data_IF_297158836199
#
_entry.id   IF_297158836199
#
_cell.length_a   1.000
_cell.length_b   1.000
_cell.length_c   1.000
_cell.angle_alpha   90.00
_cell.angle_beta   90.00
_cell.angle_gamma   90.00
#
_symmetry.space_group_name_H-M   'P 1'
#
loop_
_entity.id
_entity.type
_entity.pdbx_description
1 polymer ?
#
# COMPACT_ATOMS: atom_id res chain seq x y z
N UNK A 1 7.82 -66.07 -24.17
CA UNK A 1 7.25 -64.78 -22.92
C UNK A 1 7.65 -65.09 -21.68
N UNK A 2 8.69 -64.22 -20.83
CA UNK A 2 9.31 -64.23 -19.40
C UNK A 2 7.60 -64.06 -19.20
N UNK A 3 7.46 -65.38 -17.93
CA UNK A 3 6.14 -65.04 -16.84
C UNK A 3 7.03 -64.67 -16.05
N UNK A 4 6.33 -63.65 -15.76
CA UNK A 4 6.87 -62.72 -14.43
C UNK A 4 5.95 -63.46 -13.14
N UNK A 5 6.46 -63.84 -11.88
CA UNK A 5 5.95 -64.03 -11.02
C UNK A 5 4.92 -63.38 -10.18
N UNK A 6 4.04 -63.70 -9.11
CA UNK A 6 3.19 -62.88 -8.95
C UNK A 6 3.82 -61.92 -7.74
N UNK A 7 5.28 -62.22 -6.92
CA UNK A 7 5.93 -61.88 -6.25
C UNK A 7 6.42 -60.86 -6.60
N UNK A 8 7.35 -60.54 -8.23
CA UNK A 8 7.78 -59.69 -8.86
C UNK A 8 7.14 -58.61 -9.24
N UNK A 9 5.73 -58.74 -9.43
CA UNK A 9 4.55 -57.83 -9.70
C UNK A 9 4.17 -57.14 -8.74
N UNK A 10 4.14 -57.98 -7.43
CA UNK A 10 4.00 -56.90 -5.94
C UNK A 10 4.81 -56.13 -5.64
N UNK A 11 6.19 -56.59 -5.67
CA UNK A 11 7.38 -56.25 -5.34
C UNK A 11 7.39 -54.27 -6.44
N UNK A 12 6.85 -54.82 -7.77
CA UNK A 12 6.73 -53.62 -8.79
C UNK A 12 5.54 -52.50 -8.38
N UNK A 13 4.53 -52.97 -7.80
CA UNK A 13 3.26 -52.64 -7.70
C UNK A 13 3.46 -51.36 -6.33
N UNK A 14 4.07 -52.21 -5.67
CA UNK A 14 4.64 -51.28 -4.14
C UNK A 14 5.13 -50.22 -3.97
N UNK A 15 6.52 -50.70 -5.43
CA UNK A 15 7.74 -49.49 -5.85
C UNK A 15 6.94 -48.45 -6.55
N UNK A 16 6.02 -48.81 -7.21
CA UNK A 16 5.00 -47.87 -8.12
C UNK A 16 4.24 -47.01 -7.10
N UNK A 17 3.98 -47.55 -6.34
CA UNK A 17 3.10 -46.54 -5.11
C UNK A 17 3.86 -45.81 -4.38
N UNK A 18 4.71 -46.28 -3.79
CA UNK A 18 5.80 -45.66 -3.57
C UNK A 18 6.15 -43.93 -4.25
N UNK A 19 6.86 -44.32 -4.88
CA UNK A 19 6.87 -43.71 -5.99
C UNK A 19 5.65 -42.31 -6.54
N UNK A 20 4.71 -42.70 -6.65
CA UNK A 20 3.09 -42.21 -6.57
C UNK A 20 3.06 -40.88 -5.43
N UNK A 21 3.23 -41.98 -4.17
CA UNK A 21 2.89 -41.10 -3.22
C UNK A 21 3.79 -40.31 -2.40
N UNK A 22 5.11 -40.09 -2.97
CA UNK A 22 6.06 -39.18 -3.22
C UNK A 22 5.65 -38.07 -3.71
N UNK A 23 5.83 -38.76 -4.79
CA UNK A 23 5.37 -37.66 -6.20
C UNK A 23 4.10 -36.55 -5.74
N UNK A 24 2.74 -37.02 -5.29
CA UNK A 24 1.82 -36.41 -4.94
C UNK A 24 2.32 -35.83 -3.95
N UNK A 25 3.32 -36.10 -2.63
CA UNK A 25 3.44 -35.08 -1.41
C UNK A 25 3.64 -33.97 -1.85
N UNK A 26 4.68 -34.32 -2.99
CA UNK A 26 5.47 -33.05 -3.80
C UNK A 26 4.71 -32.05 -4.37
N UNK A 27 3.74 -32.11 -5.32
CA UNK A 27 3.17 -31.66 -5.57
C UNK A 27 2.33 -31.10 -4.77
N UNK A 28 1.84 -31.74 -3.49
CA UNK A 28 0.75 -31.27 -2.78
C UNK A 28 1.70 -29.57 -2.00
N UNK A 29 2.64 -30.24 -1.61
CA UNK A 29 3.51 -28.60 -0.77
C UNK A 29 3.78 -27.62 -1.83
N UNK A 30 3.97 -28.07 -3.30
CA UNK A 30 4.00 -27.04 -4.44
C UNK A 30 2.91 -25.91 -4.41
N UNK A 31 1.85 -27.24 -4.90
CA UNK A 31 0.44 -26.55 -4.79
C UNK A 31 0.22 -25.30 -3.68
N UNK A 32 0.45 -25.81 -2.52
CA UNK A 32 0.10 -25.51 -0.65
C UNK A 32 1.19 -24.08 -1.33
N UNK A 33 2.13 -24.25 -1.42
CA UNK A 33 2.98 -22.90 -1.42
C UNK A 33 2.90 -21.73 -2.41
N UNK A 34 2.52 -22.18 -3.49
CA UNK A 34 2.28 -21.28 -4.65
C UNK A 34 0.47 -20.71 -4.55
N UNK A 35 -0.36 -21.36 -3.46
CA UNK A 35 -1.63 -20.84 -3.12
C UNK A 35 -1.30 -19.84 -2.02
N UNK A 36 -0.17 -20.19 -0.89
CA UNK A 36 0.37 -19.43 -0.44
C UNK A 36 0.63 -17.65 -0.66
N UNK A 37 1.38 -17.95 -1.63
CA UNK A 37 2.33 -16.79 -2.57
C UNK A 37 0.97 -16.18 -3.20
N UNK A 38 -0.21 -16.49 -3.61
CA UNK A 38 -1.08 -15.91 -4.44
C UNK A 38 -1.89 -15.50 -3.89
N UNK A 39 -2.02 -16.11 -2.56
CA UNK A 39 -3.19 -15.00 -1.81
C UNK A 39 -1.71 -13.76 -0.81
N UNK A 40 -1.20 -14.25 -0.15
CA UNK A 40 -0.46 -12.56 -0.13
C UNK A 40 -0.04 -11.77 -1.02
N UNK A 41 0.24 -11.69 -2.29
CA UNK A 41 -0.11 -10.71 -3.02
C UNK A 41 -0.91 -10.58 -3.52
N UNK A 42 -2.16 -10.86 -3.45
CA UNK A 42 -3.45 -9.86 -3.46
C UNK A 42 -3.87 -8.94 -2.39
N UNK A 43 -3.09 -9.70 -1.25
CA UNK A 43 -3.51 -8.62 0.35
C UNK A 43 -2.49 -7.64 -0.02
N UNK A 44 -1.24 -7.81 -0.35
CA UNK A 44 -0.63 -6.75 -1.04
C UNK A 44 -1.01 -5.71 -1.96
N UNK A 45 -1.24 -6.35 -3.06
CA UNK A 45 -2.28 -5.45 -4.12
C UNK A 45 -3.44 -4.54 -3.54
N UNK A 46 -3.84 -4.75 -2.93
CA UNK A 46 -5.23 -4.43 -2.30
C UNK A 46 -4.83 -3.21 -0.92
N UNK A 47 -3.67 -4.05 -0.25
CA UNK A 47 -3.37 -2.78 0.67
C UNK A 47 -2.84 -1.53 -0.01
N UNK A 48 -2.08 -2.18 -1.15
CA UNK A 48 -1.46 -0.82 -2.29
C UNK A 48 -2.66 0.34 -2.97
N UNK A 49 -3.71 -0.50 -3.24
CA UNK A 49 -4.55 0.09 -4.02
C UNK A 49 -6.00 0.86 -3.18
N UNK A 50 -5.98 0.34 -1.75
CA UNK A 50 -6.55 1.44 -0.88
C UNK A 50 -5.67 2.24 -0.52
N UNK A 51 -4.51 1.99 0.00
CA UNK A 51 -3.56 3.30 0.30
C UNK A 51 -3.53 4.49 -0.84
N UNK A 52 -3.47 4.01 -2.15
CA UNK A 52 -3.00 5.39 -3.11
C UNK A 52 -5.10 5.69 -3.63
N UNK A 53 -6.00 5.00 -3.28
CA UNK A 53 -7.05 5.64 -3.23
C UNK A 53 -7.14 6.37 -1.52
N UNK A 54 -6.48 6.11 -0.65
CA UNK A 54 -6.74 7.16 0.51
C UNK A 54 -5.76 8.22 0.32
N UNK A 55 -4.48 7.98 -0.32
CA UNK A 55 -3.41 9.15 -0.45
C UNK A 55 -4.15 10.53 -1.48
N UNK A 56 -4.38 9.86 -2.74
CA UNK A 56 -5.20 10.42 -3.50
C UNK A 56 -6.76 11.81 -2.98
N UNK A 57 -7.32 11.27 -2.25
CA UNK A 57 -8.28 11.42 -1.37
C UNK A 57 -7.51 12.80 -0.56
N UNK A 58 -6.73 12.14 0.18
CA UNK A 58 -6.14 13.37 1.04
C UNK A 58 -5.20 14.36 0.38
N UNK A 59 -4.69 14.54 -0.69
CA UNK A 59 -4.24 14.99 -1.41
C UNK A 59 -5.56 16.06 -2.27
N UNK A 60 -6.38 15.54 -2.01
CA UNK A 60 -7.51 16.68 -3.00
C UNK A 60 -8.15 17.39 -1.54
N UNK A 61 -8.37 16.91 -0.68
CA UNK A 61 -8.41 17.85 0.32
C UNK A 61 -7.89 18.45 1.05
N UNK A 62 -6.65 18.67 0.86
CA UNK A 62 -5.34 19.69 1.13
C UNK A 62 -5.39 20.31 0.24
N UNK A 63 -5.46 20.05 -1.38
CA UNK A 63 -5.20 21.21 -2.19
C UNK A 63 -6.63 21.83 -2.25
N UNK A 64 -7.59 21.54 -1.71
CA UNK A 64 -9.42 22.08 -1.97
C UNK A 64 -8.89 23.09 -0.55
N UNK A 65 -8.91 22.81 0.67
CA UNK A 65 -8.51 23.60 1.77
C UNK A 65 -7.32 24.83 1.18
N UNK A 66 -6.72 24.55 0.63
CA UNK A 66 -5.94 25.70 0.26
C UNK A 66 -6.56 26.69 -1.00
N UNK A 67 -6.92 25.98 -1.69
CA UNK A 67 -7.61 26.84 -2.61
C UNK A 67 -8.71 27.55 -2.17
N UNK A 68 -9.23 27.07 -1.31
CA UNK A 68 -10.54 28.34 -0.38
C UNK A 68 -10.49 29.75 -0.77
N UNK A 69 -12.19 29.72 -1.14
CA UNK A 69 -12.01 31.32 -1.17
C UNK A 69 -12.44 31.98 0.42
N UNK A 70 -11.61 32.94 0.69
CA UNK A 70 -11.67 33.55 2.08
C UNK A 70 -13.12 34.29 2.96
N UNK A 71 -14.19 33.65 1.66
CA UNK A 71 -15.83 33.57 2.35
C UNK A 71 -16.04 32.11 2.57
N UNK A 72 -15.38 31.66 2.32
CA UNK A 72 -15.68 30.12 2.95
C UNK A 72 -15.53 29.58 4.46
N UNK A 73 -15.95 28.96 5.17
CA UNK A 73 -15.73 28.23 6.44
C UNK A 73 -14.34 27.76 6.38
N UNK A 74 -13.31 27.98 7.07
CA UNK A 74 -11.73 27.06 7.35
C UNK A 74 -12.26 26.36 8.25
N UNK A 75 -13.20 25.94 9.21
CA UNK A 75 -13.16 25.00 10.09
C UNK A 75 -14.01 23.48 9.44
N UNK A 76 -14.81 23.73 8.24
CA UNK A 76 -15.37 22.28 7.81
C UNK A 76 -13.90 22.10 6.61
N UNK A 77 -13.08 22.51 5.88
CA UNK A 77 -12.02 21.65 5.56
C UNK A 77 -11.07 21.36 5.92
N UNK A 78 -10.28 22.04 7.42
CA UNK A 78 -10.05 21.51 7.97
C UNK A 78 -9.67 20.19 8.69
N UNK A 79 -11.61 20.04 9.24
CA UNK A 79 -12.05 18.68 9.12
C UNK A 79 -12.11 17.37 8.22
N UNK A 80 -12.04 18.18 6.74
CA UNK A 80 -12.18 16.99 5.70
C UNK A 80 -10.40 16.50 5.78
N UNK A 81 -9.66 17.36 6.04
CA UNK A 81 -8.39 17.46 5.88
C UNK A 81 -7.77 16.35 7.03
N UNK A 82 -7.92 16.90 8.41
CA UNK A 82 -8.37 16.17 9.53
C UNK A 82 -8.92 14.22 9.51
N UNK A 83 -9.80 14.28 8.82
CA UNK A 83 -10.30 13.07 8.56
C UNK A 83 -9.88 12.31 7.51
N UNK A 84 -9.52 12.54 6.50
CA UNK A 84 -8.20 12.02 5.37
C UNK A 84 -6.76 11.47 5.86
N UNK A 85 -6.41 13.03 6.81
CA UNK A 85 -5.03 12.17 7.58
C UNK A 85 -5.86 11.14 8.17
N UNK A 86 -6.99 10.78 9.24
CA UNK A 86 -6.93 9.82 10.18
C UNK A 86 -7.03 8.72 9.35
N UNK A 87 -7.42 9.06 8.01
CA UNK A 87 -7.75 7.31 6.94
C UNK A 87 -6.22 6.58 6.63
N UNK A 88 -5.39 7.91 6.42
CA UNK A 88 -3.91 7.65 5.95
C UNK A 88 -2.72 6.49 7.04
N UNK A 89 -3.21 7.19 8.09
CA UNK A 89 -2.70 6.41 9.36
C UNK A 89 -2.79 5.25 9.50
N UNK A 90 -3.59 4.48 9.70
CA UNK A 90 -3.87 3.10 9.87
C UNK A 90 -3.80 2.20 8.56
N UNK A 91 -3.73 2.74 7.69
CA UNK A 91 -2.85 2.32 6.48
C UNK A 91 -1.44 2.17 6.17
N UNK A 92 -0.96 3.47 6.61
CA UNK A 92 0.71 3.44 6.58
C UNK A 92 1.30 2.62 7.97
N UNK A 93 0.95 2.57 9.26
CA UNK A 93 0.80 1.38 9.79
C UNK A 93 0.68 -0.19 9.49
N UNK A 94 -0.67 -0.71 8.69
CA UNK A 94 -0.18 -1.90 8.26
C UNK A 94 0.91 -2.04 6.72
N UNK A 95 0.65 -0.99 5.92
CA UNK A 95 1.89 -0.79 5.20
C UNK A 95 3.34 -1.23 5.49
N UNK A 96 3.50 -0.56 6.68
CA UNK A 96 4.80 -0.34 7.82
C UNK A 96 5.13 -2.01 7.97
N UNK A 97 4.20 -2.77 8.31
CA UNK A 97 4.07 -3.90 9.18
C UNK A 97 4.47 -4.93 8.06
N UNK A 98 3.56 -4.85 6.44
CA UNK A 98 3.79 -5.80 5.78
C UNK A 98 5.05 -5.69 4.69
N UNK A 99 5.30 -4.47 4.72
CA UNK A 99 6.28 -3.91 3.74
C UNK A 99 7.66 -3.73 4.51
N UNK A 100 7.55 -3.67 5.87
CA UNK A 100 8.75 -3.08 6.20
C UNK A 100 9.79 -1.83 5.76
N UNK A 101 10.77 -2.37 5.03
CA UNK A 101 12.10 -1.02 4.48
C UNK A 101 11.47 -0.61 2.95
N UNK A 102 11.01 -1.54 2.70
CA UNK A 102 9.96 -1.16 1.30
C UNK A 102 8.94 0.36 1.55
N UNK A 103 8.32 0.39 2.32
CA UNK A 103 7.19 1.30 2.52
C UNK A 103 8.10 3.15 2.64
N UNK A 104 7.76 3.68 2.38
CA UNK A 104 8.50 5.25 2.33
C UNK A 104 7.63 6.06 3.71
N UNK A 105 7.60 5.10 4.86
CA UNK A 105 6.99 5.73 6.03
C UNK A 105 7.91 7.11 6.41
N UNK A 106 9.20 7.29 6.33
CA UNK A 106 9.66 8.81 6.86
C UNK A 106 9.22 9.90 5.68
N UNK A 107 8.95 9.28 4.36
CA UNK A 107 8.47 10.62 3.65
C UNK A 107 7.14 10.56 3.74
N UNK A 108 6.13 9.77 4.10
CA UNK A 108 4.89 10.02 4.74
C UNK A 108 4.73 10.95 5.72
N UNK A 109 5.31 10.33 6.79
CA UNK A 109 5.71 11.15 7.96
C UNK A 109 6.22 12.97 7.69
N UNK A 110 6.78 12.84 6.62
CA UNK A 110 7.42 14.27 6.21
C UNK A 110 5.97 14.84 5.93
N UNK A 111 5.25 14.19 4.82
CA UNK A 111 4.65 15.08 3.83
C UNK A 111 3.25 15.16 5.09
N UNK A 112 3.03 14.32 6.03
CA UNK A 112 1.81 15.02 7.10
C UNK A 112 2.39 15.95 8.15
N UNK A 113 3.76 16.29 8.54
CA UNK A 113 4.26 17.51 9.24
C UNK A 113 3.88 18.78 8.41
N UNK A 114 4.22 18.34 7.36
CA UNK A 114 4.30 19.77 6.08
C UNK A 114 3.05 20.29 6.13
N UNK A 115 2.06 19.34 5.99
CA UNK A 115 0.69 19.83 6.27
C UNK A 115 0.01 20.26 7.71
N UNK A 116 0.82 19.97 8.58
CA UNK A 116 0.31 20.40 10.26
C UNK A 116 1.56 21.87 9.76
N UNK A 117 2.63 22.42 8.93
CA UNK A 117 2.65 23.09 9.48
C UNK A 117 2.05 24.45 8.57
N UNK A 118 1.96 23.76 7.48
CA UNK A 118 0.71 25.40 7.02
C UNK A 118 -0.84 25.29 7.21
N UNK A 119 -1.43 24.11 7.96
CA UNK A 119 -2.02 24.16 8.77
C UNK A 119 -2.06 25.34 10.09
N UNK A 120 -0.63 25.28 10.79
CA UNK A 120 -0.55 25.75 12.03
C UNK A 120 0.14 27.31 11.27
N UNK A 121 0.43 27.39 10.24
CA UNK A 121 0.64 29.21 9.76
C UNK A 121 -0.67 29.59 9.38
N UNK A 122 -1.77 29.30 8.72
CA UNK A 122 -3.04 29.61 8.99
C UNK A 122 -3.85 29.78 9.74
N UNK A 123 -3.45 29.11 11.05
CA UNK A 123 -4.30 29.64 12.41
C UNK A 123 -3.36 31.05 13.40
N UNK A 124 -2.59 31.13 12.92
CA UNK A 124 -1.75 32.39 13.55
C UNK A 124 -2.25 33.62 12.89
N UNK A 125 -2.37 33.60 11.64
CA UNK A 125 -3.28 35.05 10.51
C UNK A 125 -4.63 34.70 10.01
N UNK A 126 -5.58 34.67 10.45
CA UNK A 126 -6.74 34.51 9.86
C UNK A 126 -7.25 35.37 8.83
N UNK A 127 -6.22 36.47 8.42
CA UNK A 127 -7.26 37.59 7.33
C UNK A 127 -5.87 36.91 6.03
N UNK A 128 -5.47 35.86 6.12
CA UNK A 128 -4.20 35.28 5.00
C UNK A 128 -5.13 34.23 4.80
N UNK A 129 -5.42 34.17 3.20
CA UNK A 129 -5.64 33.60 2.63
C UNK A 129 -4.77 32.53 2.32
N UNK A 130 -5.48 31.11 2.84
CA UNK A 130 -4.38 30.00 2.59
C UNK A 130 -3.41 29.76 1.32
N UNK A 131 -3.51 30.53 0.02
CA UNK A 131 -3.46 30.35 -0.87
C UNK A 131 -2.20 31.43 -1.57
N UNK A 132 -2.59 32.78 -0.51
CA UNK A 132 -1.98 33.56 -0.85
C UNK A 132 -0.27 33.80 -0.40
N UNK A 133 0.26 33.28 0.28
CA UNK A 133 1.63 32.91 0.85
C UNK A 133 2.91 32.58 -0.07
N UNK A 134 4.15 32.77 -0.54
CA UNK A 134 5.00 32.24 -1.73
C UNK A 134 5.53 31.38 -0.55
N UNK A 135 5.56 30.87 0.75
CA UNK A 135 5.85 29.70 2.24
C UNK A 135 5.01 29.00 1.31
N UNK A 136 3.59 28.92 1.27
CA UNK A 136 2.39 27.72 1.46
C UNK A 136 2.55 26.72 -0.22
N UNK A 137 2.84 27.74 -1.26
CA UNK A 137 3.45 27.03 -2.45
C UNK A 137 4.26 26.36 -2.87
N UNK A 138 5.66 27.43 -1.81
CA UNK A 138 6.63 26.42 -1.88
C UNK A 138 6.47 24.78 -0.85
N UNK A 139 5.91 24.70 0.19
CA UNK A 139 5.11 23.67 1.13
C UNK A 139 4.50 22.75 -0.07
N UNK A 140 3.56 23.23 -0.59
CA UNK A 140 2.75 22.65 -1.07
C UNK A 140 3.36 21.26 -2.45
N UNK A 141 4.56 21.95 -3.25
CA UNK A 141 5.46 21.50 -3.89
C UNK A 141 6.06 20.27 -3.29
N UNK A 142 6.72 20.71 -2.33
CA UNK A 142 7.19 19.36 -1.63
C UNK A 142 5.92 18.53 -1.26
N UNK A 143 4.78 18.94 -0.37
CA UNK A 143 4.15 17.99 0.15
C UNK A 143 3.97 17.16 -1.28
N UNK A 144 3.58 17.57 -2.65
CA UNK A 144 2.91 16.57 -3.70
C UNK A 144 4.21 16.03 -4.23
N UNK A 145 5.19 16.75 -4.29
CA UNK A 145 6.71 15.37 -4.57
C UNK A 145 6.40 14.26 -3.50
N UNK A 146 6.47 14.47 -2.43
CA UNK A 146 6.39 13.53 -1.57
C UNK A 146 5.36 12.17 -1.76
N UNK A 147 4.28 13.27 -2.15
CA UNK A 147 3.02 12.11 -2.08
C UNK A 147 3.69 11.55 -3.74
N UNK A 148 3.68 12.34 -4.36
CA UNK A 148 3.98 11.58 -6.30
C UNK A 148 5.21 10.28 -6.07
N UNK A 149 6.51 10.31 -5.00
CA UNK A 149 7.20 9.58 -4.81
C UNK A 149 6.87 8.50 -4.35
N UNK A 150 5.85 8.60 -3.26
CA UNK A 150 5.07 7.44 -2.40
C UNK A 150 4.43 6.49 -3.71
N UNK A 151 3.38 7.22 -4.28
CA UNK A 151 2.49 6.57 -5.38
C UNK A 151 3.43 5.63 -6.23
N UNK A 152 4.95 6.22 -6.27
CA UNK A 152 5.53 5.60 -8.06
C UNK A 152 5.99 4.52 -7.04
N UNK A 153 6.11 4.29 -5.39
CA UNK A 153 6.55 3.00 -5.30
C UNK A 153 5.49 1.83 -5.13
N UNK A 154 4.19 2.83 -4.78
CA UNK A 154 2.76 1.83 -4.60
C UNK A 154 2.37 1.11 -6.29
N UNK A 155 2.32 1.97 -7.06
CA UNK A 155 2.75 1.79 -8.40
C UNK A 155 3.59 0.79 -8.72
N UNK A 156 4.93 0.96 -8.35
CA UNK A 156 5.97 -0.32 -8.62
C UNK A 156 5.56 -1.71 -8.18
N UNK A 157 4.67 -1.70 -6.93
CA UNK A 157 4.68 -2.72 -6.46
C UNK A 157 3.06 -3.44 -6.86
N UNK A 158 2.28 -2.98 -7.41
CA UNK A 158 1.35 -3.15 -8.29
C UNK A 158 2.08 -3.94 -9.82
N UNK A 159 3.00 -3.06 -10.29
CA UNK A 159 3.67 -3.59 -12.12
C UNK A 159 4.23 -4.69 -12.00
N UNK A 160 5.19 -4.79 -10.81
CA UNK A 160 6.64 -5.29 -10.98
C UNK A 160 6.54 -7.05 -10.51
N UNK A 161 5.62 -7.57 -10.68
CA UNK A 161 5.03 -8.43 -10.42
C UNK A 161 4.29 -9.37 -11.55
N UNK A 162 4.12 -8.58 -12.69
CA UNK A 162 3.85 -9.59 -13.84
C UNK A 162 4.26 -11.16 -14.11
#
# INVERSE_FOLDING_TARGET
MMHWSADVWSAVASWIMAVASVGACVVGLFGLWTWKKQDMWKADKDLARRMLLTLSHYENAVRAAVNMPATADPSTDRRAVAQARAEVLPLSQEAEAVWGKDFPADRLAQALRLEGEIFATSADSPDHALGASPTHSGILDLLHRELQHIEAVLRGKLGTRR
#
